data_IF_691518699003
#
_entry.id   IF_691518699003
#
_cell.length_a   1.000
_cell.length_b   1.000
_cell.length_c   1.000
_cell.angle_alpha   90.00
_cell.angle_beta   90.00
_cell.angle_gamma   90.00
#
_symmetry.space_group_name_H-M   'P 1'
#
loop_
_entity.id
_entity.type
_entity.pdbx_description
1 polymer ?
#
# COMPACT_ATOMS: atom_id res chain seq x y z
N UNK A 1 -52.76 59.81 -58.57
CA UNK A 1 -52.32 58.80 -58.03
C UNK A 1 -50.80 58.83 -58.05
N UNK A 2 -50.52 58.98 -56.47
CA UNK A 2 -49.50 58.72 -55.39
C UNK A 2 -47.79 58.50 -56.09
N UNK A 3 -47.57 60.15 -55.77
CA UNK A 3 -46.82 60.07 -55.19
C UNK A 3 -44.70 59.13 -55.10
N UNK A 4 -43.91 59.89 -55.43
CA UNK A 4 -42.20 59.76 -54.95
C UNK A 4 -42.02 58.29 -54.24
N UNK A 5 -41.20 58.34 -54.64
CA UNK A 5 -39.34 58.86 -54.57
C UNK A 5 -38.59 57.64 -54.43
N UNK A 6 -37.19 57.90 -55.57
CA UNK A 6 -36.11 57.01 -55.67
C UNK A 6 -35.09 57.42 -54.18
N UNK A 7 -34.95 56.37 -53.70
CA UNK A 7 -33.71 56.83 -52.78
C UNK A 7 -32.49 55.90 -53.09
N UNK A 8 -31.93 56.85 -53.71
CA UNK A 8 -29.68 56.62 -54.10
C UNK A 8 -29.61 56.73 -52.80
N UNK A 9 -28.31 55.35 -52.50
CA UNK A 9 -27.70 55.32 -51.42
C UNK A 9 -26.33 56.02 -51.64
N UNK A 10 -25.66 57.11 -51.25
CA UNK A 10 -24.49 57.57 -51.46
C UNK A 10 -23.64 56.57 -50.65
N UNK A 11 -22.26 56.03 -52.11
CA UNK A 11 -20.98 55.26 -51.57
C UNK A 11 -20.15 56.60 -50.78
N UNK A 12 -19.43 56.24 -50.10
CA UNK A 12 -18.27 56.94 -48.98
C UNK A 12 -17.00 56.09 -49.01
N UNK A 13 -15.71 56.40 -49.76
CA UNK A 13 -14.61 55.48 -49.70
C UNK A 13 -13.83 55.62 -48.45
N UNK A 14 -13.20 55.21 -48.22
CA UNK A 14 -12.00 54.65 -47.52
C UNK A 14 -11.76 55.48 -46.41
N UNK A 15 -12.04 54.86 -45.18
CA UNK A 15 -11.14 55.04 -44.17
C UNK A 15 -9.51 54.75 -43.60
N UNK A 16 -8.61 54.71 -43.89
CA UNK A 16 -7.45 54.37 -43.70
C UNK A 16 -7.03 54.04 -42.09
N UNK A 17 -6.00 52.64 -42.53
CA UNK A 17 -5.22 52.88 -41.74
C UNK A 17 -5.62 52.75 -40.43
N UNK A 18 -5.23 51.47 -39.29
CA UNK A 18 -4.36 51.44 -38.06
C UNK A 18 -3.95 50.62 -37.80
N UNK A 19 -2.41 50.58 -38.02
CA UNK A 19 -1.97 49.45 -38.29
C UNK A 19 -1.67 48.85 -36.63
N UNK A 20 -1.59 47.39 -36.04
CA UNK A 20 -0.18 46.94 -34.77
C UNK A 20 -0.96 46.30 -34.64
N UNK A 21 -0.20 45.49 -34.60
CA UNK A 21 -0.49 43.07 -33.35
C UNK A 21 -0.05 42.51 -34.71
N UNK A 22 0.77 41.71 -34.70
CA UNK A 22 1.95 41.40 -33.88
C UNK A 22 1.56 40.12 -33.82
N UNK A 23 2.68 38.83 -34.29
CA UNK A 23 3.65 37.99 -33.45
C UNK A 23 2.20 37.04 -33.72
N UNK A 24 2.56 35.58 -34.68
CA UNK A 24 2.69 34.01 -34.65
C UNK A 24 2.45 33.56 -33.46
N UNK A 25 1.78 32.41 -32.93
CA UNK A 25 1.83 31.33 -32.39
C UNK A 25 1.14 30.36 -32.54
N UNK A 26 1.72 29.31 -32.68
CA UNK A 26 2.20 28.03 -33.31
C UNK A 26 0.94 27.15 -31.82
N UNK A 27 0.32 25.78 -32.82
CA UNK A 27 -0.33 24.66 -32.33
C UNK A 27 -0.33 24.37 -30.46
N UNK A 28 -1.25 24.08 -29.83
CA UNK A 28 -1.14 23.79 -28.26
C UNK A 28 -1.90 23.10 -28.36
N UNK A 29 -1.80 21.47 -29.01
CA UNK A 29 -2.62 20.63 -28.48
C UNK A 29 -1.54 19.99 -27.03
N UNK A 30 -2.78 20.51 -26.38
CA UNK A 30 -2.59 20.36 -24.58
C UNK A 30 -2.90 18.41 -24.55
N UNK A 31 -1.51 17.36 -24.94
CA UNK A 31 -1.25 16.49 -24.36
C UNK A 31 -1.72 16.14 -22.83
N UNK A 32 -2.89 16.14 -21.73
CA UNK A 32 -2.92 15.98 -20.80
C UNK A 32 -2.35 14.29 -20.25
N UNK A 33 -1.36 13.78 -19.73
CA UNK A 33 -1.02 12.60 -19.38
C UNK A 33 -2.49 12.25 -18.65
N UNK A 34 -2.79 10.98 -19.14
CA UNK A 34 -3.16 10.12 -18.14
C UNK A 34 -2.48 9.42 -17.24
N UNK A 35 -2.56 9.88 -15.55
CA UNK A 35 -2.32 9.48 -14.77
C UNK A 35 -2.97 8.14 -14.37
N UNK A 36 -2.82 7.06 -15.20
CA UNK A 36 -3.25 5.66 -14.44
C UNK A 36 -2.75 5.73 -12.75
N UNK A 37 -3.96 5.19 -12.33
CA UNK A 37 -3.80 4.89 -11.09
C UNK A 37 -2.56 3.92 -10.95
N UNK A 38 -1.13 4.17 -10.35
CA UNK A 38 -0.24 3.40 -10.04
C UNK A 38 -1.72 2.46 -8.56
N UNK A 39 -1.56 1.11 -9.28
CA UNK A 39 -1.74 0.20 -7.95
C UNK A 39 -0.65 -0.42 -7.34
N UNK A 40 -0.09 0.57 -6.16
CA UNK A 40 1.40 0.07 -5.24
C UNK A 40 0.36 -1.32 -4.40
N UNK A 41 1.33 -2.41 -4.92
CA UNK A 41 1.04 -3.44 -4.65
C UNK A 41 1.85 -4.06 -2.84
N UNK A 42 1.11 -3.35 -1.86
CA UNK A 42 1.62 -3.01 -0.59
C UNK A 42 1.42 -4.33 0.05
N UNK A 43 1.86 -5.63 -0.32
CA UNK A 43 1.89 -7.26 0.34
C UNK A 43 2.48 -6.83 1.54
N UNK A 44 2.11 -7.05 2.21
CA UNK A 44 2.60 -7.23 4.11
C UNK A 44 3.71 -8.11 4.09
N UNK A 45 4.79 -7.82 3.92
CA UNK A 45 6.37 -8.67 3.80
C UNK A 45 7.06 -8.58 5.39
N UNK A 46 7.19 -9.69 5.92
CA UNK A 46 8.68 -9.59 7.30
C UNK A 46 9.42 -8.71 7.30
N UNK A 47 9.87 -7.55 7.71
CA UNK A 47 11.36 -6.94 7.94
C UNK A 47 11.72 -6.95 9.28
N UNK A 48 11.15 -7.22 10.14
CA UNK A 48 11.52 -7.55 11.21
C UNK A 48 10.73 -8.83 12.19
N UNK A 49 11.48 -9.70 13.05
CA UNK A 49 10.70 -10.93 14.03
C UNK A 49 11.62 -11.34 14.89
N UNK A 50 10.87 -11.51 15.91
CA UNK A 50 11.26 -12.00 16.71
C UNK A 50 10.83 -13.15 17.42
N UNK A 51 10.98 -14.63 17.49
CA UNK A 51 12.29 -15.18 16.99
C UNK A 51 12.68 -14.51 15.58
N UNK A 52 14.22 -14.22 15.58
CA UNK A 52 14.85 -13.83 13.86
C UNK A 52 14.71 -15.43 13.42
N UNK A 53 15.25 -15.33 12.39
CA UNK A 53 15.47 -16.58 11.33
C UNK A 53 16.49 -17.28 11.99
N UNK A 54 16.50 -18.61 12.23
CA UNK A 54 17.33 -19.60 13.18
C UNK A 54 17.88 -19.23 14.32
N UNK A 55 17.03 -18.36 14.99
CA UNK A 55 17.57 -18.05 16.49
C UNK A 55 16.92 -19.34 17.70
N UNK A 56 17.93 -18.96 18.54
CA UNK A 56 17.27 -20.15 19.62
C UNK A 56 16.50 -19.29 20.97
N UNK A 57 15.29 -19.79 21.26
CA UNK A 57 14.77 -19.44 22.77
C UNK A 57 14.72 -20.71 23.60
N UNK A 58 14.83 -20.08 24.95
CA UNK A 58 14.71 -21.46 25.97
C UNK A 58 12.87 -21.81 26.17
N UNK A 59 13.08 -23.35 26.85
CA UNK A 59 11.79 -23.33 27.17
C UNK A 59 11.03 -22.41 27.90
N UNK A 60 9.85 -22.40 28.66
CA UNK A 60 9.30 -21.57 29.21
C UNK A 60 8.69 -20.28 28.12
N UNK A 61 8.06 -19.25 28.97
CA UNK A 61 7.30 -18.56 28.38
C UNK A 61 7.84 -17.77 27.68
N UNK A 62 7.83 -17.32 26.39
CA UNK A 62 8.56 -16.41 24.87
C UNK A 62 7.71 -15.54 24.46
N UNK A 63 7.55 -14.27 24.29
CA UNK A 63 7.31 -13.36 23.74
C UNK A 63 7.87 -13.24 22.41
N UNK A 64 6.67 -12.82 21.12
CA UNK A 64 7.21 -13.18 19.65
C UNK A 64 6.76 -11.66 19.06
N UNK A 65 7.17 -11.31 18.48
CA UNK A 65 6.97 -10.09 17.92
C UNK A 65 7.55 -10.47 16.10
N UNK A 66 6.34 -9.85 15.05
CA UNK A 66 6.57 -10.10 13.60
C UNK A 66 6.23 -8.29 13.28
N UNK A 67 7.03 -7.82 12.90
CA UNK A 67 6.81 -6.56 12.12
C UNK A 67 7.01 -6.98 10.40
N UNK A 68 6.12 -6.09 9.42
CA UNK A 68 5.47 -5.98 8.38
C UNK A 68 5.91 -4.73 8.03
N UNK A 69 6.31 -4.44 6.59
CA UNK A 69 6.16 -3.34 5.89
C UNK A 69 5.16 -2.24 5.40
N UNK A 70 3.96 -3.04 6.33
CA UNK A 70 2.09 -2.34 5.21
C UNK A 70 1.77 -2.74 6.76
N UNK A 71 0.57 -1.67 6.68
CA UNK A 71 -0.28 -1.90 7.58
C UNK A 71 -1.02 -3.16 7.61
N UNK A 72 -1.03 -3.82 8.67
CA UNK A 72 -2.27 -5.02 8.75
C UNK A 72 -3.53 -5.33 9.74
N UNK A 73 -4.30 -5.73 8.97
CA UNK A 73 -5.67 -6.10 9.94
C UNK A 73 -5.65 -6.90 10.79
N UNK A 74 -5.19 -6.56 12.35
CA UNK A 74 -4.68 -7.28 13.47
C UNK A 74 -5.47 -8.89 13.71
N UNK A 75 -6.80 -8.01 13.75
CA UNK A 75 -7.91 -8.85 14.00
C UNK A 75 -8.29 -10.18 13.46
N UNK A 76 -8.04 -10.39 12.05
CA UNK A 76 -7.95 -11.27 10.70
C UNK A 76 -6.62 -11.66 10.75
N UNK A 77 -5.77 -11.70 11.20
CA UNK A 77 -4.41 -11.92 11.56
C UNK A 77 -3.96 -12.76 12.31
N UNK A 78 -2.93 -14.05 12.33
CA UNK A 78 -2.72 -14.58 13.43
C UNK A 78 -1.08 -15.35 13.22
N UNK A 79 -1.12 -15.95 14.11
CA UNK A 79 0.73 -16.34 14.70
C UNK A 79 0.37 -18.03 15.39
N UNK A 80 1.00 -18.69 14.88
CA UNK A 80 1.02 -19.92 15.41
C UNK A 80 2.42 -20.78 15.30
N UNK A 81 2.52 -21.18 16.37
CA UNK A 81 4.01 -22.05 16.56
C UNK A 81 3.75 -23.31 15.80
N UNK A 82 4.59 -24.08 14.88
CA UNK A 82 4.52 -25.55 14.54
C UNK A 82 5.75 -26.34 15.32
N UNK A 83 5.45 -27.47 15.92
CA UNK A 83 6.52 -28.34 16.33
C UNK A 83 7.18 -29.24 15.12
N UNK A 84 8.05 -30.07 15.43
CA UNK A 84 8.95 -30.66 14.52
C UNK A 84 7.81 -31.97 14.08
N UNK A 85 7.31 -32.15 15.02
CA UNK A 85 6.17 -33.18 14.99
C UNK A 85 4.20 -32.97 14.26
N UNK A 86 4.64 -31.66 13.91
CA UNK A 86 3.65 -31.22 13.00
C UNK A 86 2.49 -30.18 14.09
N UNK A 87 2.20 -30.60 15.68
CA UNK A 87 1.40 -29.80 16.01
C UNK A 87 1.86 -28.35 16.20
N UNK A 88 0.23 -28.12 16.61
CA UNK A 88 0.00 -26.21 15.61
C UNK A 88 -0.15 -26.21 17.48
N UNK A 89 0.73 -25.08 17.77
CA UNK A 89 0.45 -23.97 19.09
C UNK A 89 0.02 -22.82 18.27
N UNK A 90 -1.54 -22.23 19.22
CA UNK A 90 -1.88 -21.16 18.41
C UNK A 90 -0.92 -19.94 19.57
N UNK A 91 -0.76 -18.76 18.71
CA UNK A 91 0.27 -18.31 20.05
C UNK A 91 -0.89 -16.99 20.76
N UNK A 92 -0.98 -16.83 21.72
CA UNK A 92 -1.57 -15.74 22.59
C UNK A 92 -1.47 -14.49 22.08
N UNK A 93 -2.25 -13.37 21.43
CA UNK A 93 -1.97 -12.28 20.89
C UNK A 93 -2.41 -11.03 22.10
N UNK A 94 -1.23 -10.31 21.96
CA UNK A 94 -1.41 -9.02 22.50
C UNK A 94 -1.47 -7.78 21.79
N UNK A 95 -1.50 -6.50 22.56
CA UNK A 95 -1.33 -5.37 22.21
C UNK A 95 0.02 -5.21 21.30
N UNK A 96 0.11 -4.57 20.19
CA UNK A 96 1.57 -4.30 19.11
C UNK A 96 1.15 -2.36 19.39
N UNK A 97 2.69 -1.90 18.97
CA UNK A 97 2.94 -0.90 19.03
C UNK A 97 2.51 -0.26 18.03
N UNK A 98 2.38 -0.62 16.87
CA UNK A 98 1.71 0.36 15.99
C UNK A 98 0.59 -0.92 15.37
N UNK A 99 0.21 -0.72 13.93
CA UNK A 99 -0.66 -1.76 12.93
C UNK A 99 0.04 -1.82 11.90
N UNK A 100 1.46 -2.53 12.11
CA UNK A 100 2.32 -3.07 11.56
C UNK A 100 2.99 -4.15 12.11
N UNK A 101 2.74 -4.44 13.14
CA UNK A 101 3.29 -5.22 14.34
C UNK A 101 2.18 -6.11 14.43
N UNK A 102 2.42 -7.47 14.69
CA UNK A 102 1.75 -8.55 15.61
C UNK A 102 2.06 -8.91 16.83
N UNK A 103 2.04 -8.65 17.76
CA UNK A 103 2.82 -9.26 19.16
C UNK A 103 1.73 -10.42 20.17
N UNK A 104 2.90 -11.55 20.27
CA UNK A 104 1.79 -12.29 21.12
C UNK A 104 3.15 -12.98 22.62
N UNK A 105 2.50 -13.79 22.71
CA UNK A 105 3.57 -15.00 23.62
C UNK A 105 2.78 -16.39 23.99
N UNK A 106 3.88 -17.22 24.34
CA UNK A 106 3.92 -18.78 23.92
C UNK A 106 4.59 -19.18 24.93
N UNK A 107 3.76 -20.35 25.62
CA UNK A 107 4.86 -21.55 26.57
C UNK A 107 5.09 -22.87 25.49
N UNK A 108 6.66 -22.77 25.17
CA UNK A 108 6.67 -23.96 25.21
C UNK A 108 7.78 -24.81 25.88
N UNK A 109 7.68 -26.22 25.68
CA UNK A 109 8.06 -27.15 26.98
C UNK A 109 8.64 -28.00 26.26
N UNK A 110 9.24 -28.23 25.25
CA UNK A 110 9.78 -29.36 24.65
C UNK A 110 10.87 -28.35 23.44
N UNK A 111 12.13 -29.14 23.65
CA UNK A 111 13.20 -28.66 23.04
C UNK A 111 13.54 -29.00 21.42
N UNK A 112 13.55 -28.65 20.85
CA UNK A 112 14.01 -28.73 19.16
C UNK A 112 13.60 -28.19 18.21
N UNK A 113 13.57 -27.98 16.79
CA UNK A 113 13.01 -27.22 15.47
C UNK A 113 11.98 -26.85 15.69
N UNK A 114 10.91 -25.45 15.72
CA UNK A 114 9.95 -25.18 15.64
C UNK A 114 10.15 -24.04 14.59
N UNK A 115 8.75 -23.73 14.00
CA UNK A 115 8.32 -22.48 12.99
C UNK A 115 7.67 -21.48 13.60
N UNK A 116 7.50 -20.01 13.83
CA UNK A 116 7.06 -19.33 13.13
C UNK A 116 6.06 -19.23 12.55
N UNK A 117 4.83 -19.92 12.44
CA UNK A 117 4.11 -19.41 11.20
C UNK A 117 3.26 -18.21 11.47
N UNK A 118 3.34 -17.87 10.51
CA UNK A 118 2.35 -15.72 10.40
C UNK A 118 1.40 -16.02 9.21
N UNK A 119 0.45 -15.50 9.58
CA UNK A 119 -0.65 -15.13 8.37
C UNK A 119 -1.07 -14.03 8.37
N UNK A 120 -1.40 -12.88 7.66
CA UNK A 120 -1.41 -11.27 7.49
C UNK A 120 -2.54 -11.35 6.95
N UNK A 121 -3.39 -10.59 6.99
CA UNK A 121 -4.21 -9.22 5.95
C UNK A 121 -3.86 -8.29 5.90
N UNK A 122 -2.96 -7.46 5.11
CA UNK A 122 -2.84 -6.70 4.94
C UNK A 122 -3.96 -5.20 4.53
N UNK A 123 -4.18 -4.21 4.30
CA UNK A 123 -5.23 -3.09 4.23
C UNK A 123 -5.54 -2.58 2.78
N UNK A 124 -4.27 -3.34 1.89
CA UNK A 124 -4.39 -3.87 0.72
C UNK A 124 -5.39 -4.78 -0.16
N UNK A 125 -6.05 -5.75 1.19
CA UNK A 125 -7.00 -7.11 0.79
C UNK A 125 -6.54 -7.94 0.86
N UNK A 126 -5.22 -8.10 0.82
CA UNK A 126 -4.47 -9.49 0.43
C UNK A 126 -4.05 -10.26 1.64
N UNK A 127 -4.17 -11.25 2.14
CA UNK A 127 -3.38 -12.35 2.93
C UNK A 127 -2.23 -13.31 2.31
N UNK A 128 -1.14 -12.77 3.11
CA UNK A 128 -0.11 -13.53 2.95
C UNK A 128 0.50 -13.79 3.93
N UNK A 129 1.44 -15.54 3.80
CA UNK A 129 2.00 -16.18 5.30
C UNK A 129 3.26 -16.78 4.82
N UNK A 130 3.76 -16.93 5.49
CA UNK A 130 5.21 -17.43 6.01
C UNK A 130 5.54 -18.12 7.25
N UNK A 131 6.63 -18.88 7.10
CA UNK A 131 7.58 -19.04 8.50
C UNK A 131 8.61 -18.62 8.63
N UNK A 132 9.11 -18.82 10.23
CA UNK A 132 10.08 -18.43 10.17
C UNK A 132 10.86 -19.54 11.73
N UNK A 133 11.82 -20.32 10.78
CA UNK A 133 12.29 -20.95 11.67
C UNK A 133 12.84 -20.86 13.00
N UNK A 134 13.12 -21.74 13.82
CA UNK A 134 13.74 -21.44 15.27
C UNK A 134 13.77 -22.42 16.10
N UNK A 135 15.05 -22.54 16.82
CA UNK A 135 15.02 -23.89 17.68
C UNK A 135 14.66 -23.32 19.32
N UNK A 136 14.53 -24.29 19.97
CA UNK A 136 14.00 -24.69 21.60
C UNK A 136 15.17 -25.33 22.15
N UNK A 137 16.14 -24.58 23.21
CA UNK A 137 16.96 -25.25 23.89
C UNK A 137 16.21 -24.93 25.21
N UNK A 138 17.25 -26.10 26.06
CA UNK A 138 17.05 -25.91 27.73
C UNK A 138 18.04 -24.88 27.45
N UNK A 139 18.03 -23.85 28.85
CA UNK A 139 19.03 -23.04 28.87
C UNK A 139 20.67 -23.64 29.57
#
# INVERSE_FOLDING_TARGET
MTFRTPVSHPSQPGRLRRLAGGLTLLAGMAVAPLLAPVVAQAHAIVIQSNPKVNDTLGIGGNVLTVHFNSRIDRARSKLTIIGSDKSETPVTMSDSPDDETLSGSVTLSIVGSYKLRWQVLAVDGHTTRGDIPFTVIQP
#
